data_IF_687065797330
#
_entry.id   IF_687065797330
#
_cell.length_a   1.000
_cell.length_b   1.000
_cell.length_c   1.000
_cell.angle_alpha   90.00
_cell.angle_beta   90.00
_cell.angle_gamma   90.00
#
_symmetry.space_group_name_H-M   'P 1'
#
loop_
_entity.id
_entity.type
_entity.pdbx_description
1 polymer ?
#
# COMPACT_ATOMS: atom_id res chain seq x y z
N UNK A 1 -2.74 3.36 14.17
CA UNK A 1 -1.45 3.06 13.64
C UNK A 1 -0.68 2.12 14.29
N UNK A 2 -0.23 1.25 13.08
CA UNK A 2 0.60 -0.51 13.30
C UNK A 2 1.55 -0.12 14.66
N UNK A 3 2.35 1.63 14.83
CA UNK A 3 3.90 1.26 15.14
C UNK A 3 3.19 1.48 16.84
N UNK A 4 2.06 1.05 17.32
CA UNK A 4 1.84 0.70 18.92
C UNK A 4 2.00 -0.59 19.28
N UNK A 5 2.99 -1.61 18.39
CA UNK A 5 2.76 -2.83 18.70
C UNK A 5 4.41 -3.48 18.55
N UNK A 6 4.88 -3.06 18.15
CA UNK A 6 6.77 -3.39 18.06
C UNK A 6 7.22 -1.38 18.74
N UNK A 7 7.60 -1.59 19.71
CA UNK A 7 7.72 -0.40 20.44
C UNK A 7 9.40 0.19 20.23
N UNK A 8 10.77 -0.94 20.26
CA UNK A 8 11.68 0.08 20.59
C UNK A 8 11.68 0.44 18.77
N UNK A 9 12.64 -0.97 18.41
CA UNK A 9 13.53 -1.04 16.99
C UNK A 9 12.76 0.09 15.96
N UNK A 10 11.45 -0.16 16.00
CA UNK A 10 10.78 0.57 15.01
C UNK A 10 10.53 2.07 15.33
N UNK A 11 10.18 2.63 16.31
CA UNK A 11 9.92 4.28 16.72
C UNK A 11 11.03 4.45 16.81
N UNK A 12 12.81 3.81 16.91
CA UNK A 12 13.67 4.54 16.36
C UNK A 12 14.42 4.77 15.25
N UNK A 13 13.53 4.18 14.42
CA UNK A 13 13.98 3.85 12.87
C UNK A 13 13.17 4.86 12.26
N UNK A 14 11.64 5.07 12.79
CA UNK A 14 11.04 6.29 12.10
C UNK A 14 11.38 7.23 12.63
N UNK A 15 11.85 7.88 14.04
CA UNK A 15 12.00 8.85 14.63
C UNK A 15 13.38 9.10 13.73
N UNK A 16 14.40 8.44 13.26
CA UNK A 16 15.66 8.76 12.78
C UNK A 16 15.55 9.27 11.24
N UNK A 17 14.87 8.38 10.48
CA UNK A 17 14.04 8.69 9.18
C UNK A 17 12.92 9.99 8.75
N UNK A 18 11.89 10.35 10.35
CA UNK A 18 10.99 11.13 9.76
C UNK A 18 10.55 12.31 9.19
N UNK A 19 12.50 12.70 9.05
CA UNK A 19 12.57 14.14 8.92
C UNK A 19 13.07 14.28 7.30
N UNK A 20 13.55 13.07 6.92
CA UNK A 20 14.50 12.77 5.44
C UNK A 20 13.93 12.69 4.20
N UNK A 21 12.43 12.84 4.02
CA UNK A 21 11.38 13.03 3.02
C UNK A 21 10.83 11.68 2.53
N UNK A 22 11.66 10.48 3.87
CA UNK A 22 10.90 9.55 3.25
C UNK A 22 9.45 9.08 3.81
N UNK A 23 8.97 9.89 5.30
CA UNK A 23 7.88 9.75 4.74
C UNK A 23 6.98 10.78 4.20
N UNK A 24 5.83 10.73 3.12
CA UNK A 24 4.63 11.32 2.61
C UNK A 24 3.52 11.66 3.41
N UNK A 25 3.60 13.07 3.49
CA UNK A 25 1.88 13.24 3.75
C UNK A 25 0.58 13.12 2.95
N UNK A 26 -0.43 12.64 3.65
CA UNK A 26 -1.61 11.99 2.84
C UNK A 26 -2.90 13.25 2.68
N UNK A 27 -2.47 14.01 3.05
CA UNK A 27 -3.54 15.28 3.24
C UNK A 27 -3.84 16.32 2.01
N UNK A 28 -2.89 15.81 1.20
CA UNK A 28 -2.79 16.81 -0.17
C UNK A 28 -4.15 16.22 -0.91
N UNK A 29 -5.34 17.29 -1.59
CA UNK A 29 -6.48 17.03 -2.11
C UNK A 29 -6.42 15.99 -3.21
N UNK A 30 -5.21 15.73 -4.11
CA UNK A 30 -5.10 14.88 -5.46
C UNK A 30 -5.27 13.06 -4.38
N UNK A 31 -4.31 13.21 -3.20
CA UNK A 31 -4.58 11.88 -2.41
C UNK A 31 -5.98 11.82 -1.70
N UNK A 32 -6.66 12.73 -1.51
CA UNK A 32 -8.14 12.24 -0.53
C UNK A 32 -9.57 12.18 -1.58
N UNK A 33 -8.78 12.67 -2.78
CA UNK A 33 -9.75 12.31 -3.93
C UNK A 33 -9.41 11.15 -4.30
N UNK A 34 -8.16 10.54 -4.66
CA UNK A 34 -8.02 9.07 -4.64
C UNK A 34 -8.40 8.43 -3.46
N UNK A 35 -8.26 8.54 -2.90
CA UNK A 35 -8.93 7.60 -1.53
C UNK A 35 -10.34 7.80 -1.61
N UNK A 36 -11.41 8.78 -1.93
CA UNK A 36 -12.90 8.26 -2.26
C UNK A 36 -12.95 7.39 -3.13
N UNK A 37 -12.24 7.29 -4.19
CA UNK A 37 -12.05 6.80 -5.29
C UNK A 37 -11.66 5.37 -5.26
N UNK A 38 -10.97 4.60 -4.13
CA UNK A 38 -10.56 3.67 -3.56
C UNK A 38 -12.09 3.25 -2.60
N UNK A 39 -12.17 4.08 -1.79
CA UNK A 39 -13.79 3.50 -1.26
C UNK A 39 -14.64 3.35 -1.67
N UNK A 40 -14.80 4.22 -2.86
CA UNK A 40 -16.18 3.75 -3.85
C UNK A 40 -16.12 2.86 -4.61
N UNK A 41 -14.80 2.40 -4.83
CA UNK A 41 -14.21 1.00 -5.54
C UNK A 41 -14.35 -0.23 -4.42
N UNK A 42 -14.17 -0.49 -3.13
CA UNK A 42 -14.58 -1.42 -2.08
C UNK A 42 -15.75 -1.31 -2.19
N UNK A 43 -16.86 -0.28 -1.97
CA UNK A 43 -18.14 -0.81 -1.64
C UNK A 43 -18.91 -0.66 -3.35
N UNK A 44 -18.47 -0.66 -4.35
CA UNK A 44 -18.88 -1.07 -5.43
C UNK A 44 -19.46 -2.33 -5.95
N UNK A 45 -20.79 -2.59 -6.63
CA UNK A 45 -21.23 -3.78 -6.91
C UNK A 45 -20.73 -4.91 -7.40
N UNK A 46 -19.27 -4.39 -7.85
CA UNK A 46 -18.27 -4.94 -8.73
C UNK A 46 -17.20 -5.82 -7.53
N UNK A 47 -17.17 -5.37 -6.10
CA UNK A 47 -16.58 -5.64 -5.24
C UNK A 47 -17.14 -7.32 -4.79
N UNK A 48 -16.44 -8.14 -4.51
CA UNK A 48 -16.74 -9.51 -3.88
C UNK A 48 -16.52 -9.53 -2.65
N UNK A 49 -15.85 -8.73 -2.21
CA UNK A 49 -15.66 -8.86 -0.26
C UNK A 49 -16.49 -8.55 0.32
N UNK A 50 -16.44 -9.40 1.54
CA UNK A 50 -17.12 -9.61 2.46
C UNK A 50 -17.17 -8.04 3.63
N UNK A 51 -18.06 -7.52 4.21
CA UNK A 51 -18.08 -6.26 5.25
C UNK A 51 -16.77 -6.11 6.05
N UNK A 52 -16.55 -7.38 6.85
CA UNK A 52 -14.95 -7.25 7.66
C UNK A 52 -13.84 -7.30 7.13
N UNK A 53 -13.75 -7.33 5.19
CA UNK A 53 -12.85 -7.40 4.97
C UNK A 53 -12.52 -5.84 4.45
N UNK A 54 -13.63 -5.26 4.13
CA UNK A 54 -13.85 -3.69 3.94
C UNK A 54 -13.70 -2.92 4.67
N UNK A 55 -13.73 -3.40 5.85
CA UNK A 55 -13.57 -1.91 7.19
C UNK A 55 -12.29 -2.43 7.46
N UNK A 56 -11.81 -3.46 7.57
CA UNK A 56 -10.56 -3.94 7.64
C UNK A 56 -9.46 -3.01 7.13
N UNK A 57 -9.92 -3.00 5.46
CA UNK A 57 -9.13 -2.67 4.70
C UNK A 57 -8.69 -1.05 4.63
N UNK A 58 -10.49 -0.51 4.84
CA UNK A 58 -10.32 0.84 4.78
C UNK A 58 -9.76 1.13 6.37
N UNK A 59 -9.61 0.94 7.37
CA UNK A 59 -9.25 1.50 8.42
C UNK A 59 -7.36 1.39 8.64
N UNK A 60 -7.21 0.39 7.87
CA UNK A 60 -5.66 0.21 7.33
C UNK A 60 -4.77 1.22 6.92
N UNK A 61 -3.73 1.57 7.06
CA UNK A 61 -2.64 2.04 6.14
C UNK A 61 -2.57 1.93 5.04
N UNK A 62 -2.83 0.97 4.42
CA UNK A 62 -2.78 -0.05 3.03
C UNK A 62 -3.61 1.06 2.42
N UNK A 63 -4.86 1.24 2.44
CA UNK A 63 -5.63 2.32 1.40
C UNK A 63 -5.48 3.19 1.63
N UNK A 64 -4.71 3.97 1.96
CA UNK A 64 -3.88 5.03 1.99
C UNK A 64 -2.66 5.27 1.43
N UNK A 65 -2.11 4.08 1.32
CA UNK A 65 -0.73 4.10 0.67
C UNK A 65 -0.88 3.55 -0.81
N UNK A 66 -2.15 3.11 -1.48
CA UNK A 66 -2.72 3.00 -2.58
C UNK A 66 -3.22 4.27 -3.33
N UNK A 67 -4.09 5.06 -2.40
CA UNK A 67 -4.34 6.54 -2.63
C UNK A 67 -3.22 7.36 -3.16
N UNK A 68 -2.15 7.41 -2.00
CA UNK A 68 -0.73 8.13 -2.33
C UNK A 68 -0.38 7.45 -3.84
N UNK A 69 -0.43 6.75 -3.46
CA UNK A 69 0.14 6.16 -5.00
C UNK A 69 -0.17 6.78 -6.33
N UNK A 70 -1.72 6.32 -6.33
CA UNK A 70 -2.26 6.71 -7.21
C UNK A 70 -2.60 8.63 -7.36
N UNK A 71 -2.39 9.11 -6.45
CA UNK A 71 -1.97 10.36 -6.85
C UNK A 71 -0.31 11.13 -7.29
N UNK A 72 0.33 10.21 -6.62
CA UNK A 72 2.13 10.68 -7.01
C UNK A 72 1.95 9.95 -8.22
N UNK A 73 1.84 8.74 -9.06
CA UNK A 73 2.11 7.88 -10.01
C UNK A 73 3.47 7.22 -9.58
N UNK A 74 3.37 7.10 -7.88
CA UNK A 74 4.86 6.42 -7.48
C UNK A 74 4.29 4.71 -7.59
N UNK A 75 5.30 4.00 -7.41
CA UNK A 75 5.10 2.00 -7.71
C UNK A 75 4.94 2.46 -6.05
N UNK A 76 3.80 0.93 -5.97
CA UNK A 76 4.00 0.13 -4.38
C UNK A 76 4.73 -0.96 -4.51
N UNK A 77 6.16 -1.06 -3.23
CA UNK A 77 6.53 -1.94 -3.39
C UNK A 77 5.78 -3.45 -2.19
N UNK A 78 5.30 -4.56 -2.25
CA UNK A 78 4.78 -5.45 -1.50
C UNK A 78 5.54 -6.88 -1.37
N UNK A 79 5.03 -7.41 -0.32
CA UNK A 79 4.94 -8.97 -0.38
C UNK A 79 3.89 -9.71 -0.52
N UNK A 80 2.65 -9.03 -0.87
CA UNK A 80 1.38 -9.75 -1.12
C UNK A 80 1.54 -10.23 -2.65
N UNK A 81 0.85 -11.66 -2.64
CA UNK A 81 0.85 -11.78 -4.15
C UNK A 81 -0.88 -11.53 -4.62
N UNK A 82 -1.08 -10.74 -5.72
CA UNK A 82 -2.60 -10.49 -6.65
C UNK A 82 -3.22 -12.11 -6.17
N UNK A 83 -4.29 -11.90 -6.03
CA UNK A 83 -5.63 -12.80 -5.52
C UNK A 83 -6.76 -12.30 -6.49
N UNK A 84 -7.42 -12.60 -7.44
CA UNK A 84 -8.17 -11.84 -7.84
C UNK A 84 -9.59 -12.45 -7.20
N UNK A 85 -9.94 -13.60 -6.42
CA UNK A 85 -10.87 -13.94 -5.84
C UNK A 85 -10.59 -14.34 -4.24
N UNK A 86 -10.12 -13.27 -3.73
CA UNK A 86 -10.19 -13.28 -2.54
C UNK A 86 -11.53 -12.06 -1.98
N UNK A 87 -11.81 -12.84 -0.76
CA UNK A 87 -13.42 -11.90 -0.60
C UNK A 87 -12.77 -11.66 0.73
N UNK A 88 -11.95 -12.47 1.96
CA UNK A 88 -11.95 -11.80 2.98
C UNK A 88 -10.64 -11.36 3.31
N UNK A 89 -9.89 -11.10 2.06
CA UNK A 89 -8.93 -9.88 2.53
C UNK A 89 -8.74 -8.62 0.97
N UNK A 90 -8.45 -7.68 1.04
CA UNK A 90 -8.58 -6.60 0.27
C UNK A 90 -6.98 -6.68 0.00
N UNK A 91 -6.16 -7.41 -0.85
CA UNK A 91 -4.89 -7.43 -1.08
C UNK A 91 -4.54 -6.10 -1.81
N UNK A 92 -2.96 -5.76 -1.48
CA UNK A 92 -2.47 -4.48 -2.16
C UNK A 92 -2.53 -4.46 -3.77
N UNK A 93 -1.88 -5.67 -4.22
CA UNK A 93 -1.90 -5.90 -5.69
C UNK A 93 -3.16 -5.83 -6.25
N UNK A 94 -4.36 -6.18 -5.59
CA UNK A 94 -5.60 -6.10 -6.86
C UNK A 94 -6.10 -4.69 -6.66
N UNK A 95 -6.06 -3.91 -5.37
CA UNK A 95 -6.33 -2.58 -5.35
C UNK A 95 -5.19 -1.95 -6.69
N UNK A 96 -4.43 -2.11 -6.65
CA UNK A 96 -3.47 -1.15 -7.48
C UNK A 96 -3.31 -2.05 -9.07
N UNK A 97 -3.34 -3.14 -9.21
CA UNK A 97 -4.24 -3.73 -10.61
C UNK A 97 -5.97 -2.99 -11.21
N UNK A 98 -6.96 -3.04 -9.81
CA UNK A 98 -7.92 -2.01 -10.32
C UNK A 98 -7.84 -0.74 -10.64
N UNK A 99 -6.96 -0.07 -10.10
CA UNK A 99 -6.36 1.58 -10.34
C UNK A 99 -5.18 1.58 -11.42
N UNK A 100 -4.50 0.45 -11.71
CA UNK A 100 -3.41 0.57 -12.98
C UNK A 100 -2.45 1.34 -11.71
N UNK A 101 -2.17 1.01 -10.97
CA UNK A 101 -1.11 1.31 -9.81
C UNK A 101 -0.24 0.49 -10.12
N UNK A 102 1.54 0.82 -10.73
CA UNK A 102 2.42 -0.06 -10.85
C UNK A 102 2.82 -0.85 -9.03
N UNK A 103 2.81 -1.95 -9.12
CA UNK A 103 3.35 -2.78 -7.76
C UNK A 103 4.31 -3.81 -8.57
N UNK A 104 5.50 -4.03 -7.28
CA UNK A 104 6.40 -4.99 -7.57
C UNK A 104 6.41 -5.43 -5.74
N UNK A 105 7.40 -6.62 -6.24
CA UNK A 105 7.42 -7.72 -5.13
C UNK A 105 9.35 -7.25 -4.87
N UNK A 106 9.40 -7.43 -3.65
CA UNK A 106 10.76 -6.99 -3.70
C UNK A 106 12.29 -7.42 -4.33
N UNK A 107 12.20 -8.73 -5.03
CA UNK A 107 13.01 -9.08 -5.95
C UNK A 107 12.77 -8.42 -7.06
N UNK A 108 11.73 -8.22 -7.94
CA UNK A 108 11.91 -6.70 -8.53
C UNK A 108 12.08 -5.94 -8.58
N UNK A 109 11.90 -5.10 -7.51
CA UNK A 109 12.95 -4.25 -6.66
C UNK A 109 14.16 -4.30 -7.20
N UNK A 110 14.98 -5.19 -6.59
CA UNK A 110 16.16 -5.13 -6.62
C UNK A 110 16.81 -5.52 -7.89
N UNK A 111 16.16 -6.43 -8.85
CA UNK A 111 16.25 -6.32 -9.89
C UNK A 111 15.99 -4.79 -11.05
N UNK A 112 15.13 -4.18 -10.35
CA UNK A 112 15.17 -2.98 -11.32
C UNK A 112 16.21 -2.14 -10.81
N UNK A 113 16.75 -2.00 -9.81
CA UNK A 113 17.76 -1.32 -8.97
C UNK A 113 18.88 -1.56 -9.50
N UNK A 114 19.42 -2.83 -10.03
CA UNK A 114 20.32 -3.77 -10.67
C UNK A 114 21.38 -4.19 -9.40
N UNK A 115 20.47 -4.49 -8.26
CA UNK A 115 21.32 -4.82 -7.41
C UNK A 115 22.01 -6.45 -7.61
N UNK A 116 22.62 -7.06 -7.57
CA UNK A 116 23.02 -8.74 -7.74
C UNK A 116 23.75 -8.80 -6.56
N UNK A 117 23.35 -10.15 -5.87
CA UNK A 117 24.05 -10.82 -5.06
C UNK A 117 24.97 -11.52 -5.85
N UNK A 118 26.41 -11.21 -5.09
CA UNK A 118 27.41 -12.36 -5.48
C UNK A 118 27.62 -13.38 -4.16
N UNK A 119 27.66 -14.73 -4.31
CA UNK A 119 27.57 -15.62 -3.73
C UNK A 119 29.99 -15.81 -3.68
N UNK A 120 30.36 -15.38 -2.69
CA UNK A 120 32.11 -15.41 -2.29
C UNK A 120 31.41 -16.71 -1.39
#
# INVERSE_FOLDING_TARGET
MELTKVKDDLQEWVSKYKNTGCFLRVDDLSTQKAYKKVIDWVYSEDSQFNEAAKSEFLAAADSWLVAKAMASGSSIVTLEKFEPNSKKKIKIPNVCNRFNVRYLNTVELLRTMGIKFSLN
#
